data_IF_175599731775
#
_entry.id   IF_175599731775
#
_cell.length_a   1.000
_cell.length_b   1.000
_cell.length_c   1.000
_cell.angle_alpha   90.00
_cell.angle_beta   90.00
_cell.angle_gamma   90.00
#
_symmetry.space_group_name_H-M   'P 1'
#
loop_
_entity.id
_entity.type
_entity.pdbx_description
1 polymer ?
#
# COMPACT_ATOMS: atom_id res chain seq x y z
N UNK A 1 9.59 6.84 -23.29
CA UNK A 1 8.47 6.06 -22.98
C UNK A 1 8.75 5.32 -21.45
N UNK A 2 9.65 4.45 -22.33
CA UNK A 2 10.31 3.03 -21.54
C UNK A 2 10.91 3.30 -19.94
N UNK A 3 11.63 4.15 -19.52
CA UNK A 3 11.64 4.64 -18.42
C UNK A 3 10.82 5.30 -17.42
N UNK A 4 10.52 6.31 -18.41
CA UNK A 4 8.35 6.81 -17.22
C UNK A 4 7.87 5.68 -16.99
N UNK A 5 7.67 4.34 -17.59
CA UNK A 5 7.23 3.37 -16.86
C UNK A 5 7.79 2.80 -15.93
N UNK A 6 9.29 2.25 -15.72
CA UNK A 6 9.67 1.79 -15.01
C UNK A 6 9.54 3.05 -13.62
N UNK A 7 9.63 4.22 -13.99
CA UNK A 7 9.71 5.00 -12.72
C UNK A 7 8.86 4.71 -11.83
N UNK A 8 7.11 4.97 -12.78
CA UNK A 8 5.86 5.29 -12.13
C UNK A 8 5.80 3.74 -11.53
N UNK A 9 6.06 2.54 -12.31
CA UNK A 9 6.07 0.98 -11.89
C UNK A 9 6.79 1.23 -9.86
N UNK A 10 7.93 2.17 -10.17
CA UNK A 10 8.92 1.97 -8.99
C UNK A 10 8.21 2.77 -7.82
N UNK A 11 7.30 3.62 -8.23
CA UNK A 11 6.54 4.63 -7.37
C UNK A 11 5.60 3.95 -6.38
N UNK A 12 5.13 3.29 -7.49
CA UNK A 12 3.63 2.65 -7.30
C UNK A 12 3.77 1.14 -6.53
N UNK A 13 5.02 0.13 -6.85
CA UNK A 13 5.51 -0.02 -5.53
C UNK A 13 5.92 -0.27 -3.89
N UNK A 14 6.27 1.33 -4.38
CA UNK A 14 6.64 1.84 -2.90
C UNK A 14 5.35 2.86 -2.48
N UNK A 15 4.97 2.48 -2.92
CA UNK A 15 2.86 2.82 -2.28
C UNK A 15 2.43 2.01 -1.41
N UNK A 16 3.10 0.63 -2.51
CA UNK A 16 2.03 -0.53 -1.66
C UNK A 16 3.20 -0.88 -0.89
N UNK A 17 4.24 -0.51 -0.50
CA UNK A 17 5.04 -1.27 0.44
C UNK A 17 4.69 0.51 1.95
N UNK A 18 4.39 1.24 1.87
CA UNK A 18 3.90 2.01 2.62
C UNK A 18 2.77 1.67 2.95
N UNK A 19 1.85 1.39 2.24
CA UNK A 19 0.09 0.88 2.13
C UNK A 19 0.32 -0.77 3.25
N UNK A 20 1.14 -1.18 2.80
CA UNK A 20 1.48 -2.45 3.64
C UNK A 20 1.46 -2.31 5.19
N UNK A 21 2.87 -1.59 4.86
CA UNK A 21 3.62 -1.19 6.61
C UNK A 21 2.58 -0.52 7.27
N UNK A 22 2.21 0.89 6.63
CA UNK A 22 1.15 1.64 7.11
C UNK A 22 -0.45 0.32 8.25
N UNK A 23 -0.88 -0.08 6.90
CA UNK A 23 -1.71 -1.06 7.57
C UNK A 23 -1.43 -1.71 9.01
N UNK A 24 0.28 -2.57 8.69
CA UNK A 24 0.08 -3.23 9.91
C UNK A 24 0.70 -2.49 11.29
N UNK A 25 0.97 -0.88 11.51
CA UNK A 25 1.16 -0.05 12.61
C UNK A 25 -0.23 0.39 12.63
N UNK A 26 -0.77 0.59 11.95
CA UNK A 26 -2.64 1.03 12.38
C UNK A 26 -3.10 0.48 13.22
N UNK A 27 -2.65 -0.35 13.32
CA UNK A 27 -3.36 -1.83 14.44
C UNK A 27 -2.87 -1.67 16.00
N UNK A 28 -2.22 -0.93 16.54
CA UNK A 28 -1.56 -0.54 17.43
C UNK A 28 -1.39 0.52 18.16
N UNK A 29 -0.22 1.63 17.38
CA UNK A 29 -0.61 2.77 18.14
C UNK A 29 -1.46 4.01 17.97
N UNK A 30 -1.83 4.10 17.00
CA UNK A 30 -2.84 5.19 16.13
C UNK A 30 -4.30 4.47 16.83
N UNK A 31 -4.36 3.33 17.31
CA UNK A 31 -5.97 3.35 18.13
C UNK A 31 -5.58 3.34 19.89
N UNK A 32 -4.40 3.81 19.98
CA UNK A 32 -3.99 3.92 21.83
C UNK A 32 -4.24 5.46 21.87
N UNK A 33 -3.70 5.90 20.75
CA UNK A 33 -3.76 7.39 21.00
C UNK A 33 -5.27 8.09 20.78
N UNK A 34 -6.16 7.32 19.91
CA UNK A 34 -6.81 7.32 19.30
C UNK A 34 -8.15 7.42 20.99
N UNK A 35 -8.17 6.32 21.48
CA UNK A 35 -8.72 6.12 22.81
C UNK A 35 -8.52 6.75 23.81
N UNK A 36 -6.84 7.48 24.21
CA UNK A 36 -6.50 7.94 25.02
C UNK A 36 -6.95 9.54 24.90
N UNK A 37 -6.80 10.36 23.81
CA UNK A 37 -7.79 11.45 23.70
C UNK A 37 -9.43 11.73 23.36
N UNK A 38 -9.84 10.27 23.34
CA UNK A 38 -11.19 9.98 23.43
C UNK A 38 -11.50 10.12 24.97
N UNK A 39 -10.79 9.47 25.81
CA UNK A 39 -11.08 9.65 27.20
C UNK A 39 -10.82 10.70 27.60
N UNK A 40 -9.65 11.94 27.20
CA UNK A 40 -9.34 13.15 27.42
C UNK A 40 -10.94 14.31 26.77
N UNK A 41 -11.66 13.56 26.16
CA UNK A 41 -13.14 13.90 26.15
C UNK A 41 -13.30 14.68 24.21
N UNK A 42 -12.47 14.07 23.53
CA UNK A 42 -12.37 15.06 22.35
C UNK A 42 -13.18 13.60 21.60
N UNK A 43 -14.13 14.54 20.95
CA UNK A 43 -15.31 13.74 20.24
C UNK A 43 -14.55 13.31 18.39
N UNK A 44 -13.60 13.72 18.03
CA UNK A 44 -13.42 13.68 16.93
C UNK A 44 -12.37 12.69 16.67
N UNK A 45 -11.70 12.35 18.42
CA UNK A 45 -11.06 11.10 18.77
C UNK A 45 -11.74 10.28 18.75
N UNK A 46 -13.05 9.90 19.67
CA UNK A 46 -13.66 9.11 19.49
C UNK A 46 -14.72 8.05 18.45
N UNK A 47 -14.68 9.06 17.33
CA UNK A 47 -15.21 8.70 16.27
C UNK A 47 -13.67 7.68 15.18
N UNK A 48 -12.82 8.34 15.63
CA UNK A 48 -11.32 7.60 14.90
C UNK A 48 -11.47 6.15 15.54
N UNK A 49 -11.10 6.38 17.24
CA UNK A 49 -10.99 5.04 17.41
C UNK A 49 -12.33 4.00 17.17
N UNK A 50 -13.69 4.57 17.35
CA UNK A 50 -14.12 3.48 16.93
C UNK A 50 -14.51 3.07 15.11
N UNK A 51 -13.78 4.13 14.45
CA UNK A 51 -13.53 3.42 13.38
C UNK A 51 -12.66 2.55 12.76
N UNK A 52 -11.65 2.40 13.72
CA UNK A 52 -10.33 1.64 13.92
C UNK A 52 -10.52 0.47 14.64
N UNK A 53 -11.56 0.31 15.16
CA UNK A 53 -12.23 -0.78 16.20
C UNK A 53 -12.87 -1.76 15.36
N UNK A 54 -13.83 -1.08 14.59
CA UNK A 54 -14.39 -1.90 13.07
C UNK A 54 -13.06 -2.39 12.27
N UNK A 55 -12.03 -3.41 12.21
CA UNK A 55 -10.71 -3.71 11.43
C UNK A 55 -11.59 -4.80 10.29
N UNK A 56 -12.99 -4.99 10.66
CA UNK A 56 -13.60 -5.70 9.39
C UNK A 56 -13.84 -5.51 8.18
N UNK A 57 -13.78 -3.82 8.35
CA UNK A 57 -13.95 -2.97 7.27
C UNK A 57 -12.81 -2.08 6.40
N UNK A 58 -11.64 -2.42 7.17
CA UNK A 58 -10.92 -1.65 7.15
C UNK A 58 -9.83 -2.77 6.54
N UNK A 59 -9.44 -3.69 6.84
CA UNK A 59 -8.88 -4.69 6.37
C UNK A 59 -9.22 -5.18 4.09
N UNK A 60 -10.42 -5.56 4.23
CA UNK A 60 -10.58 -5.81 2.48
C UNK A 60 -10.27 -4.55 1.98
N UNK A 61 -10.76 -3.18 2.44
CA UNK A 61 -10.63 -2.01 1.65
C UNK A 61 -8.47 -2.25 1.36
N UNK A 62 -8.08 -1.80 2.62
CA UNK A 62 -6.80 -2.52 2.25
C UNK A 62 -5.93 -3.35 1.48
N UNK A 63 -6.63 -4.52 1.44
CA UNK A 63 -6.14 -5.20 0.84
C UNK A 63 -6.50 -5.31 -0.91
N UNK A 64 -7.32 -4.66 -1.27
CA UNK A 64 -8.07 -3.93 -2.68
C UNK A 64 -7.17 -3.45 -2.87
N UNK A 65 -6.59 -1.81 -1.86
CA UNK A 65 -5.79 -1.25 -2.82
C UNK A 65 -4.57 -1.66 -2.87
N UNK A 66 -4.25 -2.59 -1.95
CA UNK A 66 -2.54 -3.16 -2.06
C UNK A 66 -2.38 -4.01 -3.34
N UNK A 67 -3.92 -5.03 -3.65
CA UNK A 67 -3.44 -5.05 -5.02
C UNK A 67 -3.40 -4.83 -6.26
N UNK A 68 -4.47 -3.61 -5.82
CA UNK A 68 -5.06 -2.66 -7.46
C UNK A 68 -3.21 -1.59 -7.35
N UNK A 69 -2.71 -1.55 -6.94
CA UNK A 69 -1.19 -0.86 -6.81
C UNK A 69 -0.02 -2.08 -7.45
N UNK A 70 0.08 -3.13 -6.63
CA UNK A 70 0.67 -4.39 -7.08
C UNK A 70 0.37 -4.56 -9.04
N UNK A 71 -1.03 -4.59 -9.09
CA UNK A 71 -0.79 -4.59 -10.43
C UNK A 71 -0.96 -3.72 -11.38
N UNK A 72 -1.14 -2.50 -11.32
CA UNK A 72 -0.91 -0.97 -11.72
C UNK A 72 0.72 -0.94 -11.94
N UNK A 73 0.96 -1.26 -10.92
CA UNK A 73 3.51 -1.79 -10.90
C UNK A 73 3.35 -2.39 -11.64
N UNK A 74 3.15 -3.69 -11.82
CA UNK A 74 3.19 -4.88 -12.59
C UNK A 74 3.49 -4.62 -14.22
N UNK A 75 2.26 -4.69 -14.85
CA UNK A 75 1.56 -4.40 -16.15
C UNK A 75 2.73 -3.55 -16.88
N UNK A 76 2.70 -2.13 -16.33
CA UNK A 76 4.20 -1.39 -16.94
C UNK A 76 5.14 -1.76 -16.96
N UNK A 77 5.85 -2.04 -15.96
CA UNK A 77 6.86 -3.10 -15.78
C UNK A 77 7.36 -4.11 -16.28
N UNK A 78 6.71 -5.23 -16.36
CA UNK A 78 6.74 -6.15 -16.93
C UNK A 78 6.88 -5.48 -18.57
N UNK A 79 5.87 -4.82 -18.78
CA UNK A 79 6.27 -4.38 -20.49
C UNK A 79 7.61 -3.41 -20.88
N UNK A 80 8.03 -2.65 -20.08
CA UNK A 80 9.21 -2.08 -19.98
C UNK A 80 10.52 -2.75 -19.52
N UNK A 81 10.40 -3.60 -19.14
CA UNK A 81 11.59 -4.87 -19.10
C UNK A 81 11.53 -5.81 -20.44
N UNK A 82 10.86 -6.32 -21.25
CA UNK A 82 10.57 -6.93 -22.27
C UNK A 82 11.29 -5.91 -23.13
N UNK A 83 11.17 -4.66 -23.05
CA UNK A 83 11.52 -3.73 -24.00
C UNK A 83 13.20 -3.24 -24.27
N UNK A 84 13.82 -3.89 -22.74
CA UNK A 84 15.07 -3.28 -22.42
C UNK A 84 15.86 -4.71 -22.59
N UNK A 85 15.47 -5.44 -21.70
CA UNK A 85 16.26 -6.35 -21.65
C UNK A 85 15.89 -8.07 -22.77
N UNK A 86 17.16 -9.11 -22.90
CA UNK A 86 16.65 -9.84 -23.51
C UNK A 86 17.23 -11.18 -23.10
N UNK A 87 16.90 -12.54 -23.69
CA UNK A 87 17.20 -13.79 -23.02
C UNK A 87 17.21 -14.26 -21.71
N UNK A 88 18.24 -14.37 -21.15
CA UNK A 88 18.79 -15.04 -19.65
C UNK A 88 18.48 -13.67 -18.85
N UNK A 89 18.77 -12.32 -19.06
CA UNK A 89 18.41 -11.15 -18.39
C UNK A 89 17.20 -11.04 -17.84
N UNK A 90 16.02 -11.22 -19.09
CA UNK A 90 15.02 -10.82 -19.28
C UNK A 90 14.17 -11.67 -18.26
N UNK A 91 14.80 -13.16 -18.33
CA UNK A 91 14.31 -13.77 -17.68
C UNK A 91 14.02 -14.04 -15.94
N UNK A 92 15.61 -13.37 -15.63
CA UNK A 92 15.32 -13.17 -14.19
C UNK A 92 14.77 -11.80 -13.40
N UNK A 93 14.30 -10.65 -14.64
CA UNK A 93 14.12 -9.65 -14.31
C UNK A 93 12.28 -9.72 -14.16
N UNK A 94 11.86 -10.74 -14.60
CA UNK A 94 10.51 -10.74 -14.72
C UNK A 94 10.11 -11.81 -13.74
N UNK A 95 11.04 -12.11 -12.74
CA UNK A 95 10.48 -13.44 -11.52
C UNK A 95 10.86 -11.85 -10.55
#
# INVERSE_FOLDING_TARGET
>A
MTYVALLVSGFLVVLTAIVRAAGASLVRTPRADALHDAGDGDKRAAAVAEMLNDRSRLQPALGMTHTLFLVAAAVPASWALTRLETGANLAVALV
#
